data_IF_862967112121
#
_entry.id   IF_862967112121
#
_cell.length_a   1.000
_cell.length_b   1.000
_cell.length_c   1.000
_cell.angle_alpha   90.00
_cell.angle_beta   90.00
_cell.angle_gamma   90.00
#
_symmetry.space_group_name_H-M   'P 1'
#
loop_
_entity.id
_entity.type
_entity.pdbx_description
1 polymer ?
#
# COMPACT_ATOMS: atom_id res chain seq x y z
N UNK A 1 -12.80 -12.42 2.71
CA UNK A 1 -13.44 -11.32 3.81
C UNK A 1 -14.04 -10.78 2.74
N UNK A 2 -13.57 -10.03 1.69
CA UNK A 2 -13.66 -8.59 0.78
C UNK A 2 -15.25 -9.54 -0.63
N UNK A 3 -14.44 -10.97 -0.48
CA UNK A 3 -15.78 -11.54 -0.98
C UNK A 3 -17.18 -11.81 -0.08
N UNK A 4 -17.04 -12.02 0.81
CA UNK A 4 -18.15 -12.02 2.45
C UNK A 4 -18.94 -11.00 1.97
N UNK A 5 -18.22 -10.28 2.14
CA UNK A 5 -18.69 -8.55 2.18
C UNK A 5 -19.44 -8.49 0.96
N UNK A 6 -18.95 -8.56 -0.20
CA UNK A 6 -19.58 -8.35 -1.71
C UNK A 6 -20.51 -9.03 -1.75
N UNK A 7 -20.85 -10.42 -1.64
CA UNK A 7 -21.99 -11.12 -1.72
C UNK A 7 -22.74 -10.51 -0.54
N UNK A 8 -22.93 -10.41 0.68
CA UNK A 8 -23.71 -10.00 1.32
C UNK A 8 -24.34 -8.23 1.47
N UNK A 9 -23.53 -7.81 0.69
CA UNK A 9 -24.11 -6.15 0.57
C UNK A 9 -23.66 -5.39 -1.72
N UNK A 10 -23.90 -6.57 -1.82
CA UNK A 10 -24.15 -6.07 -2.94
C UNK A 10 -23.46 -4.97 -3.86
N UNK A 11 -24.39 -4.04 -3.24
CA UNK A 11 -24.32 -2.55 -3.58
C UNK A 11 -23.48 -1.61 -2.90
N UNK A 12 -23.06 -2.21 -1.58
CA UNK A 12 -21.61 -1.12 -0.60
C UNK A 12 -20.47 -1.32 -1.71
N UNK A 13 -19.72 0.01 -1.39
CA UNK A 13 -18.65 -0.03 -1.92
C UNK A 13 -17.20 -0.64 -1.19
N UNK A 14 -16.31 -0.75 -1.26
CA UNK A 14 -15.46 -1.76 -0.15
C UNK A 14 -14.12 -0.95 -0.59
N UNK A 15 -13.78 -0.12 0.35
CA UNK A 15 -12.73 0.31 0.94
C UNK A 15 -11.27 -0.56 1.32
N UNK A 16 -10.43 -0.97 1.13
CA UNK A 16 -8.97 -1.46 1.96
C UNK A 16 -7.68 -0.37 2.52
N UNK A 17 -7.63 -0.37 3.50
CA UNK A 17 -6.27 0.47 4.31
C UNK A 17 -5.51 -0.66 4.26
N UNK A 18 -4.20 -0.75 3.86
CA UNK A 18 -2.68 -1.01 4.77
C UNK A 18 -2.00 -0.20 5.19
N UNK A 19 -1.71 -0.50 6.42
CA UNK A 19 -1.20 0.34 7.20
C UNK A 19 0.28 -0.70 7.20
N UNK A 20 1.89 0.38 7.56
CA UNK A 20 2.90 -0.60 7.78
C UNK A 20 3.02 -1.67 6.76
N UNK A 21 3.29 -3.24 7.65
CA UNK A 21 3.48 -4.12 6.86
C UNK A 21 2.15 -4.57 6.39
N UNK A 22 0.77 -4.24 6.85
CA UNK A 22 -0.13 -4.52 6.05
C UNK A 22 -0.40 -3.77 4.40
N UNK A 23 0.72 -2.59 4.21
CA UNK A 23 0.69 -2.31 3.06
C UNK A 23 0.56 -3.14 1.74
N UNK A 24 2.42 -4.16 1.84
CA UNK A 24 2.14 -5.28 1.32
C UNK A 24 0.93 -6.45 0.95
N UNK A 25 0.33 -6.89 1.99
CA UNK A 25 -0.28 -7.69 2.35
C UNK A 25 -1.91 -7.21 1.79
N UNK A 26 -2.14 -5.77 1.43
CA UNK A 26 -3.22 -5.80 0.98
C UNK A 26 -3.16 -5.32 -0.33
N UNK A 27 -2.11 -4.89 -1.24
CA UNK A 27 -1.36 -4.82 -2.22
C UNK A 27 -1.38 -6.62 -2.88
N UNK A 28 -1.42 -7.59 -1.87
CA UNK A 28 -1.67 -8.69 -2.45
C UNK A 28 -2.92 -9.20 -2.81
N UNK A 29 -4.16 -9.19 -1.85
CA UNK A 29 -5.13 -9.69 -1.54
C UNK A 29 -5.71 -9.21 -2.57
N UNK A 30 -6.17 -8.29 -3.18
CA UNK A 30 -7.08 -7.31 -4.05
C UNK A 30 -7.07 -7.90 -5.21
N UNK A 31 -6.08 -9.01 -5.63
CA UNK A 31 -5.88 -9.24 -7.05
C UNK A 31 -7.14 -10.72 -7.02
N UNK A 32 -6.60 -11.22 -5.95
CA UNK A 32 -8.08 -12.44 -6.10
C UNK A 32 -9.51 -11.92 -6.01
N UNK A 33 -9.41 -10.90 -4.90
CA UNK A 33 -10.84 -10.05 -4.70
C UNK A 33 -10.78 -8.88 -4.69
N UNK A 34 -11.31 -8.27 -5.95
CA UNK A 34 -10.94 -6.62 -6.61
C UNK A 34 -11.64 -6.11 -5.16
N UNK A 35 -11.07 -4.60 -4.82
CA UNK A 35 -11.89 -3.82 -4.11
C UNK A 35 -12.24 -2.42 -4.56
N UNK A 36 -12.55 -1.41 -4.16
CA UNK A 36 -13.01 -0.37 -4.86
C UNK A 36 -12.34 0.87 -4.99
N UNK A 37 -11.48 0.62 -3.89
CA UNK A 37 -10.02 1.38 -3.68
C UNK A 37 -9.00 0.83 -2.24
N UNK A 38 -7.91 1.30 -2.79
CA UNK A 38 -6.92 0.54 -1.93
C UNK A 38 -6.11 2.10 -1.43
N UNK A 39 -5.81 2.38 -0.05
CA UNK A 39 -5.43 3.10 0.89
C UNK A 39 -3.88 2.26 1.06
N UNK A 40 -3.04 3.30 0.82
CA UNK A 40 -1.47 2.15 1.46
C UNK A 40 -0.37 3.23 2.01
N UNK A 41 -0.81 3.07 3.76
CA UNK A 41 -0.40 4.25 4.65
C UNK A 41 0.92 3.64 5.05
N UNK A 42 1.95 4.61 5.22
CA UNK A 42 3.60 4.45 5.82
C UNK A 42 4.07 2.76 5.40
N UNK A 43 3.05 2.31 3.79
CA UNK A 43 3.27 0.97 3.98
C UNK A 43 4.32 0.62 2.88
N UNK A 44 4.83 -0.54 3.79
CA UNK A 44 5.93 -1.79 2.64
C UNK A 44 5.21 -1.87 1.02
N UNK A 45 5.64 -1.46 0.22
CA UNK A 45 5.45 -2.11 -1.39
C UNK A 45 6.54 -2.65 -1.69
N UNK A 46 7.64 -3.29 -1.37
CA UNK A 46 8.70 -3.97 -1.87
C UNK A 46 10.19 -4.43 -0.53
N UNK A 47 9.60 -5.66 -1.37
CA UNK A 47 10.49 -6.49 0.45
C UNK A 47 11.99 -6.43 -0.04
N UNK A 48 12.21 -6.49 -1.42
CA UNK A 48 13.80 -6.59 -1.77
C UNK A 48 14.25 -4.53 -0.98
N UNK A 49 13.69 -3.68 -1.47
CA UNK A 49 13.94 -2.42 -0.87
C UNK A 49 13.63 -2.12 0.75
N UNK A 50 13.18 -2.87 1.25
CA UNK A 50 13.09 -3.58 2.34
C UNK A 50 14.17 -4.09 3.27
N UNK A 51 14.37 -4.79 2.26
CA UNK A 51 15.74 -5.43 2.82
C UNK A 51 17.27 -4.88 2.29
N UNK A 52 17.24 -4.09 1.51
CA UNK A 52 18.34 -2.96 1.37
C UNK A 52 18.09 -1.76 2.40
N UNK A 53 16.91 -1.03 2.57
CA UNK A 53 17.18 -0.06 3.70
C UNK A 53 17.01 -0.23 5.09
N UNK A 54 16.92 -1.71 5.41
CA UNK A 54 16.48 -1.68 6.91
C UNK A 54 17.48 -2.64 7.42
N UNK A 55 18.84 -2.73 7.68
CA UNK A 55 19.64 -3.48 7.90
C UNK A 55 19.35 -4.45 9.04
N UNK A 56 18.71 -3.77 10.20
CA UNK A 56 18.72 -3.92 11.49
C UNK A 56 17.33 -5.11 11.29
N UNK A 57 16.80 -5.13 10.03
CA UNK A 57 15.69 -5.85 9.78
C UNK A 57 16.29 -7.48 8.61
N UNK A 58 17.26 -7.12 8.13
CA UNK A 58 17.60 -8.42 7.58
C UNK A 58 17.88 -10.02 8.24
N UNK A 59 18.32 -10.00 9.32
CA UNK A 59 18.10 -10.89 10.08
C UNK A 59 16.80 -11.81 9.90
N UNK A 60 15.83 -10.71 10.43
CA UNK A 60 14.30 -11.49 10.45
C UNK A 60 13.90 -11.81 8.85
N UNK A 61 13.72 -10.92 8.13
CA UNK A 61 13.76 -11.15 6.74
C UNK A 61 14.55 -12.56 5.98
N UNK A 62 15.64 -12.43 6.62
CA UNK A 62 16.26 -14.10 6.04
C UNK A 62 15.46 -15.07 6.80
N UNK A 63 14.93 -15.10 8.06
CA UNK A 63 14.35 -16.00 8.06
C UNK A 63 12.72 -16.22 8.07
N UNK A 64 12.02 -15.31 7.24
CA UNK A 64 11.06 -14.93 6.95
C UNK A 64 10.93 -15.72 4.92
N UNK A 65 11.57 -14.60 4.98
CA UNK A 65 11.69 -15.28 3.47
C UNK A 65 12.84 -15.79 2.32
N UNK A 66 13.81 -15.34 3.16
CA UNK A 66 15.23 -15.98 2.73
C UNK A 66 16.24 -14.97 2.50
N UNK A 67 17.06 -15.47 1.52
CA UNK A 67 18.20 -14.28 0.95
C UNK A 67 18.09 -13.87 -0.17
N UNK A 68 18.02 -12.24 -0.61
CA UNK A 68 17.14 -11.80 -1.87
C UNK A 68 18.62 -12.74 -2.99
N UNK A 69 19.69 -12.45 -2.67
CA UNK A 69 20.25 -13.16 -3.92
C UNK A 69 20.65 -15.01 -3.93
N UNK A 70 20.04 -15.74 -3.05
CA UNK A 70 19.72 -16.86 -3.21
C UNK A 70 18.07 -17.83 -3.48
N UNK A 71 17.57 -16.46 -2.94
CA UNK A 71 16.00 -17.15 -2.93
C UNK A 71 15.02 -15.86 -3.70
N UNK A 72 15.29 -16.01 -4.84
CA UNK A 72 15.06 -14.65 -5.73
C UNK A 72 13.44 -14.88 -6.00
N UNK A 73 13.00 -16.01 -5.68
CA UNK A 73 11.79 -16.43 -6.33
C UNK A 73 10.77 -16.15 -5.26
N UNK A 74 11.45 -16.53 -3.96
CA UNK A 74 10.70 -16.28 -2.77
C UNK A 74 10.30 -14.72 -2.30
N UNK A 75 11.14 -13.56 -2.71
CA UNK A 75 10.96 -12.50 -3.05
C UNK A 75 9.95 -12.27 -4.10
N UNK A 76 10.03 -12.59 -5.53
CA UNK A 76 9.66 -12.01 -6.45
C UNK A 76 8.08 -12.64 -6.27
N UNK A 77 7.89 -13.76 -5.21
CA UNK A 77 6.33 -14.00 -5.00
C UNK A 77 5.54 -12.84 -3.94
N UNK A 78 6.38 -12.42 -3.18
CA UNK A 78 6.03 -11.47 -2.57
C UNK A 78 6.60 -10.18 -2.87
N UNK A 79 6.97 -9.82 -4.40
CA UNK A 79 6.72 -8.48 -4.74
C UNK A 79 5.40 -8.09 -5.55
N UNK A 80 4.52 -7.31 -4.30
CA UNK A 80 3.33 -6.79 -4.71
C UNK A 80 3.25 -5.69 -5.80
N UNK A 81 4.35 -5.25 -5.63
CA UNK A 81 4.29 -3.88 -7.18
C UNK A 81 4.49 -4.69 -7.96
N UNK A 82 4.79 -5.65 -8.82
CA UNK A 82 4.71 -6.68 -9.78
C UNK A 82 3.68 -6.88 -10.19
N UNK A 83 2.91 -7.71 -9.38
CA UNK A 83 1.46 -8.12 -9.80
C UNK A 83 0.57 -6.95 -10.21
N UNK A 84 0.52 -5.87 -9.64
CA UNK A 84 -0.65 -4.31 -10.20
C UNK A 84 -0.12 -4.47 -11.58
N UNK A 85 -1.45 -3.76 -12.06
CA UNK A 85 -1.72 -4.29 -13.50
C UNK A 85 -2.84 -2.85 -13.57
N UNK A 86 -3.30 -2.92 -15.24
CA UNK A 86 -3.88 -1.54 -15.20
C UNK A 86 -5.54 -1.45 -14.91
N UNK A 87 -5.68 -2.93 -14.19
CA UNK A 87 -7.06 -3.15 -13.90
C UNK A 87 -6.73 -2.94 -12.49
N UNK A 88 -5.95 -2.44 -11.69
CA UNK A 88 -5.91 -2.50 -10.22
C UNK A 88 -6.87 -1.45 -9.83
N UNK A 89 -6.94 -1.37 -9.10
CA UNK A 89 -8.19 -0.75 -8.43
C UNK A 89 -7.62 1.00 -7.90
N UNK A 90 -8.04 2.22 -7.84
CA UNK A 90 -7.61 3.60 -7.59
C UNK A 90 -6.63 3.27 -5.83
N UNK A 91 -5.31 3.68 -6.24
CA UNK A 91 -5.00 3.81 -5.36
C UNK A 91 -4.29 5.15 -4.50
N UNK A 92 -4.57 5.16 -3.01
CA UNK A 92 -4.07 6.60 -2.25
C UNK A 92 -2.55 5.98 -1.44
N UNK A 93 -1.81 6.33 -2.15
CA UNK A 93 -0.20 6.90 -0.93
C UNK A 93 -0.76 7.89 0.03
N UNK A 94 -0.59 7.45 1.04
CA UNK A 94 0.06 8.43 2.06
C UNK A 94 1.31 7.85 3.06
N UNK A 95 2.21 8.82 3.04
CA UNK A 95 3.04 8.92 3.65
C UNK A 95 4.00 9.91 4.26
N UNK A 96 4.61 9.75 5.25
CA UNK A 96 5.58 10.32 6.11
C UNK A 96 7.38 10.97 5.79
N UNK A 97 7.27 11.78 5.84
CA UNK A 97 8.58 11.83 5.01
C UNK A 97 9.48 11.95 6.09
N UNK A 98 9.39 11.94 7.25
CA UNK A 98 10.30 11.24 8.38
C UNK A 98 10.48 9.53 9.06
N UNK A 99 9.42 9.55 8.21
CA UNK A 99 9.30 7.60 8.29
C UNK A 99 10.76 6.90 8.02
N UNK A 100 11.11 6.52 9.43
CA UNK A 100 11.91 6.03 10.11
C UNK A 100 12.11 4.18 10.19
N UNK A 101 10.84 3.78 10.05
CA UNK A 101 10.51 2.16 10.08
C UNK A 101 9.99 1.72 8.60
N UNK A 102 9.59 2.52 7.80
CA UNK A 102 9.34 2.24 6.60
C UNK A 102 9.37 3.51 5.32
N UNK A 103 10.74 3.32 4.83
CA UNK A 103 11.48 4.78 4.46
C UNK A 103 10.18 4.97 3.03
N UNK A 104 10.09 6.48 3.15
CA UNK A 104 10.02 7.17 1.67
C UNK A 104 9.61 6.43 0.55
N UNK A 105 10.97 5.85 0.33
CA UNK A 105 11.26 5.32 -1.12
C UNK A 105 10.52 4.66 -1.85
N UNK A 106 9.47 3.17 -0.51
CA UNK A 106 8.66 2.78 -0.56
C UNK A 106 7.24 3.19 -1.49
N UNK A 107 6.93 4.44 -1.09
CA UNK A 107 5.73 4.88 -1.72
C UNK A 107 6.31 5.60 -3.25
N UNK A 108 7.44 6.28 -3.21
CA UNK A 108 8.16 6.92 -4.56
C UNK A 108 8.54 5.49 -5.46
N UNK A 109 8.64 4.58 -5.25
CA UNK A 109 9.15 2.99 -5.53
C UNK A 109 7.15 2.83 -6.26
N UNK A 110 6.44 2.67 -5.84
CA UNK A 110 4.91 2.42 -5.85
C UNK A 110 4.31 3.63 -6.64
N UNK A 111 4.29 4.64 -6.39
CA UNK A 111 4.21 5.77 -7.40
C UNK A 111 4.29 5.96 -8.81
N UNK A 112 5.90 5.46 -9.16
CA UNK A 112 6.70 5.36 -9.98
C UNK A 112 5.57 4.18 -11.28
N UNK A 113 5.56 3.09 -10.22
CA UNK A 113 5.40 1.53 -10.48
C UNK A 113 3.86 2.12 -11.28
N UNK A 114 2.68 2.49 -10.54
CA UNK A 114 1.52 2.95 -10.52
C UNK A 114 1.27 3.93 -12.11
N UNK A 115 2.49 4.93 -12.23
CA UNK A 115 2.01 5.86 -13.13
C UNK A 115 3.00 5.14 -14.38
N UNK A 116 3.53 4.42 -14.11
CA UNK A 116 4.06 3.68 -15.65
C UNK A 116 3.25 2.83 -16.14
N UNK A 117 2.41 2.14 -15.27
CA UNK A 117 1.21 1.08 -16.03
C UNK A 117 0.07 1.90 -16.26
N UNK A 118 -0.34 2.90 -15.61
CA UNK A 118 -1.45 4.05 -15.86
C UNK A 118 -2.61 3.62 -14.71
N UNK A 119 -2.56 3.34 -13.52
CA UNK A 119 -3.52 3.23 -12.55
C UNK A 119 -3.87 4.51 -12.07
N UNK A 120 -4.79 4.39 -12.13
CA UNK A 120 -5.64 5.84 -11.29
C UNK A 120 -4.99 5.84 -9.60
N UNK A 121 -3.89 6.94 -9.78
CA UNK A 121 -3.32 6.77 -8.25
C UNK A 121 -3.80 8.50 -7.91
N UNK A 122 -3.25 8.77 -6.22
CA UNK A 122 -3.10 10.26 -6.09
C UNK A 122 -2.74 9.89 -4.83
N UNK A 123 -1.85 11.11 -3.80
CA UNK A 123 -0.38 11.14 -2.96
C UNK A 123 -0.65 12.03 -2.22
N UNK A 124 -0.62 11.72 -0.69
CA UNK A 124 -0.47 12.53 0.72
C UNK A 124 0.59 12.33 1.26
N UNK A 125 1.41 13.09 0.50
CA UNK A 125 2.95 13.09 1.65
C UNK A 125 2.98 14.12 2.41
N UNK A 126 3.14 13.29 3.86
CA UNK A 126 3.88 14.74 4.82
C UNK A 126 5.08 14.39 5.30
N UNK A 127 5.79 15.27 4.55
CA UNK A 127 7.10 15.04 4.76
C UNK A 127 7.80 15.39 6.19
N UNK A 128 6.81 16.50 7.10
CA UNK A 128 7.36 16.45 8.59
C UNK A 128 6.75 15.39 9.34
N UNK A 129 6.09 14.81 8.88
CA UNK A 129 5.52 13.58 9.74
C UNK A 129 6.01 11.78 9.83
N UNK A 130 6.53 11.47 10.94
CA UNK A 130 6.98 9.67 10.90
C UNK A 130 5.92 8.76 10.50
N UNK A 131 6.29 7.22 11.07
CA UNK A 131 5.43 6.38 10.56
C UNK A 131 3.88 6.74 11.20
N UNK A 132 4.00 6.75 12.33
CA UNK A 132 2.59 7.15 13.17
C UNK A 132 2.71 8.45 13.05
N UNK A 133 1.76 9.17 12.43
CA UNK A 133 1.72 10.74 12.48
C UNK A 133 1.10 11.82 13.73
N UNK A 134 1.51 12.48 14.29
CA UNK A 134 0.99 13.58 15.32
C UNK A 134 -0.84 13.70 15.32
N UNK A 135 -1.05 13.88 16.74
CA UNK A 135 -2.90 13.82 16.87
C UNK A 135 -3.54 14.42 15.04
N UNK A 136 -3.03 15.58 15.53
CA UNK A 136 -3.42 16.68 14.45
C UNK A 136 -3.34 16.17 12.89
N UNK A 137 -2.28 15.84 12.66
CA UNK A 137 -2.08 15.68 11.28
C UNK A 137 -2.86 13.88 11.41
N UNK A 138 -3.07 13.04 12.03
CA UNK A 138 -3.64 11.70 11.84
C UNK A 138 -5.28 12.24 11.50
N UNK A 139 -5.64 13.35 12.64
CA UNK A 139 -7.55 13.78 11.92
C UNK A 139 -7.24 14.21 10.69
N UNK A 140 -6.17 15.03 10.19
CA UNK A 140 -6.66 15.33 8.79
C UNK A 140 -6.66 14.52 7.77
N UNK A 141 -5.57 13.20 7.93
CA UNK A 141 -5.18 12.13 7.05
C UNK A 141 -6.67 11.77 6.61
N UNK A 142 -7.25 11.12 8.11
CA UNK A 142 -8.31 10.61 7.88
C UNK A 142 -9.41 11.26 7.31
N UNK A 143 -9.50 12.59 7.21
CA UNK A 143 -10.77 13.55 6.71
C UNK A 143 -10.22 13.54 5.22
N UNK A 144 -8.98 13.56 4.69
CA UNK A 144 -8.44 13.30 3.82
C UNK A 144 -8.78 11.92 2.76
N UNK A 145 -8.42 11.07 3.56
CA UNK A 145 -8.56 9.39 3.18
C UNK A 145 -10.37 9.82 3.03
N UNK A 146 -11.19 10.03 3.74
CA UNK A 146 -12.53 9.63 3.94
C UNK A 146 -13.39 10.42 2.15
N UNK A 147 -13.12 11.75 2.27
CA UNK A 147 -13.20 12.46 1.07
C UNK A 147 -12.73 12.04 -0.38
N UNK A 148 -11.70 11.23 -0.21
CA UNK A 148 -10.74 10.86 -0.67
C UNK A 148 -11.84 9.31 -1.81
N UNK A 149 -11.95 8.73 -0.84
CA UNK A 149 -13.02 7.27 -0.55
C UNK A 149 -14.40 7.78 -1.08
N UNK A 150 -14.92 9.19 -0.73
CA UNK A 150 -16.13 9.25 -1.34
C UNK A 150 -16.22 10.06 -2.72
N UNK A 151 -15.05 10.51 -3.30
CA UNK A 151 -14.63 11.04 -4.63
C UNK A 151 -15.02 10.06 -5.27
N UNK A 152 -14.21 8.75 -5.30
CA UNK A 152 -14.35 7.27 -5.63
C UNK A 152 -15.48 6.62 -5.89
N UNK A 153 -16.20 6.61 -4.69
CA UNK A 153 -17.78 6.44 -4.99
C UNK A 153 -18.66 7.59 -5.93
N UNK A 154 -18.69 8.10 -6.07
CA UNK A 154 -18.97 9.54 -6.83
C UNK A 154 -19.11 8.84 -8.56
N UNK A 155 -17.58 8.99 -8.58
CA UNK A 155 -16.89 8.68 -9.62
C UNK A 155 -17.49 7.44 -10.59
N UNK A 156 -18.09 6.27 -9.96
CA UNK A 156 -18.53 4.93 -9.98
C UNK A 156 -19.95 4.90 -10.45
N UNK A 157 -20.73 6.11 -10.09
CA UNK A 157 -22.11 5.51 -10.01
C UNK A 157 -22.29 6.19 -11.45
#
# INVERSE_FOLDING_TARGET
LIRLLKNKYPQAFVHMIGFSRGGIQGLLSFQDDPVDSYIIWGGVSDVHLMYEERVDLRGMLRRMVGHPKKDKEAYEQRNAIRTLNQNSPPILIVHGGKDKQVGIHQAYYLERRLKDIGVHYDTLYQMEEGHVPRPFALKETLKYIHKWMTQIEINKK
#
